data_IF_513058959690
#
_entry.id   IF_513058959690
#
_cell.length_a   1.000
_cell.length_b   1.000
_cell.length_c   1.000
_cell.angle_alpha   90.00
_cell.angle_beta   90.00
_cell.angle_gamma   90.00
#
_symmetry.space_group_name_H-M   'P 1'
#
loop_
_entity.id
_entity.type
_entity.pdbx_description
1 polymer ?
#
# COMPACT_ATOMS: atom_id res chain seq x y z
N UNK A 1 -5.41 -1.44 -14.01
CA UNK A 1 -6.56 -0.42 -13.83
C UNK A 1 -6.89 -1.14 -12.10
N UNK A 2 -7.27 -0.28 -11.56
CA UNK A 2 -7.38 -0.03 -10.24
C UNK A 2 -8.55 -1.32 -9.77
N UNK A 3 -9.04 -1.46 -8.62
CA UNK A 3 -10.08 -2.57 -8.04
C UNK A 3 -11.53 -1.53 -8.46
N UNK A 4 -12.37 -2.32 -9.02
CA UNK A 4 -14.02 -1.63 -8.44
C UNK A 4 -14.05 -0.78 -7.34
N UNK A 5 -15.23 0.08 -7.44
CA UNK A 5 -15.42 0.44 -6.37
C UNK A 5 -16.08 0.09 -5.03
N UNK A 6 -15.86 -1.23 -5.44
CA UNK A 6 -16.47 -2.18 -4.03
C UNK A 6 -15.40 -2.24 -2.69
N UNK A 7 -14.49 -2.04 -2.83
CA UNK A 7 -13.55 -1.59 -1.73
C UNK A 7 -13.48 -0.32 -1.50
N UNK A 8 -14.37 0.55 -1.88
CA UNK A 8 -13.79 2.12 -1.91
C UNK A 8 -14.95 1.98 -0.19
N UNK A 9 -13.97 2.89 0.75
CA UNK A 9 -14.68 3.02 1.66
C UNK A 9 -15.36 4.82 1.76
N UNK A 10 -16.43 5.21 2.43
CA UNK A 10 -17.37 6.28 2.32
C UNK A 10 -16.80 7.52 1.84
N UNK A 11 -15.41 7.55 2.71
CA UNK A 11 -14.76 8.80 2.59
C UNK A 11 -13.01 8.72 2.16
N UNK A 12 -13.43 7.56 0.86
CA UNK A 12 -11.93 7.43 0.47
C UNK A 12 -11.22 8.57 -0.68
N UNK A 13 -9.65 8.85 -0.73
CA UNK A 13 -9.17 9.43 -1.65
C UNK A 13 -8.48 8.61 -2.20
N UNK A 14 -8.51 9.06 -4.03
CA UNK A 14 -7.86 8.45 -4.87
C UNK A 14 -6.69 8.97 -4.88
N UNK A 15 -5.78 8.92 -4.73
CA UNK A 15 -4.14 9.57 -4.76
C UNK A 15 -3.54 8.97 -5.82
N UNK A 16 -2.98 9.73 -6.88
CA UNK A 16 -1.85 9.39 -7.28
C UNK A 16 -0.43 9.63 -7.16
N UNK A 17 0.46 9.44 -6.35
CA UNK A 17 1.72 9.68 -5.98
C UNK A 17 2.57 10.39 -7.02
N UNK A 18 3.01 11.34 -6.70
CA UNK A 18 3.31 12.04 -7.92
C UNK A 18 4.68 13.18 -7.17
N UNK A 19 6.04 12.28 -7.54
CA UNK A 19 7.00 12.91 -7.00
C UNK A 19 7.96 13.11 -7.80
N UNK A 20 8.94 14.17 -7.78
CA UNK A 20 9.83 14.93 -8.43
C UNK A 20 9.38 14.42 -10.39
N UNK A 21 8.30 15.12 -10.50
CA UNK A 21 7.61 15.45 -12.10
C UNK A 21 7.20 14.18 -13.05
N UNK A 22 6.93 12.70 -11.81
CA UNK A 22 6.37 12.05 -12.09
C UNK A 22 5.37 11.46 -11.31
N UNK A 23 4.45 10.47 -12.00
CA UNK A 23 3.77 9.65 -10.90
C UNK A 23 4.23 8.36 -11.18
N UNK A 24 3.97 8.15 -9.80
CA UNK A 24 4.75 6.41 -8.88
C UNK A 24 4.43 5.38 -8.93
N UNK A 25 2.93 5.28 -8.38
CA UNK A 25 1.87 4.48 -7.93
C UNK A 25 0.35 5.14 -7.96
N UNK A 26 0.11 4.93 -7.33
CA UNK A 26 -1.61 5.48 -6.83
C UNK A 26 -2.27 4.14 -5.46
N UNK A 27 -2.76 5.07 -5.04
CA UNK A 27 -3.44 4.42 -3.29
C UNK A 27 -4.73 5.28 -3.75
N UNK A 28 -5.61 4.08 -3.29
CA UNK A 28 -7.25 4.21 -2.41
C UNK A 28 -6.80 4.45 -0.89
N UNK A 29 -7.36 5.42 -0.31
CA UNK A 29 -6.87 5.98 0.87
C UNK A 29 -7.99 6.24 1.93
N UNK A 30 -7.98 5.37 3.00
CA UNK A 30 -9.50 5.73 3.71
C UNK A 30 -9.41 6.92 4.31
N UNK A 31 -10.07 8.29 4.41
CA UNK A 31 -9.41 9.19 5.24
C UNK A 31 -10.19 9.21 6.61
N UNK A 32 -10.91 8.16 6.71
CA UNK A 32 -11.73 8.35 8.17
C UNK A 32 -10.60 7.24 9.07
N UNK A 33 -10.65 6.33 8.42
CA UNK A 33 -8.93 5.41 9.27
C UNK A 33 -7.79 5.59 9.34
N UNK A 34 -7.42 6.62 8.35
CA UNK A 34 -6.02 7.45 7.81
C UNK A 34 -5.31 6.23 7.44
N UNK A 35 -5.46 5.15 6.98
CA UNK A 35 -4.66 4.07 6.19
C UNK A 35 -5.06 3.64 4.89
N UNK A 36 -4.21 3.48 3.73
CA UNK A 36 -4.40 2.83 2.25
C UNK A 36 -5.44 1.52 2.66
N UNK A 37 -6.34 1.79 2.02
CA UNK A 37 -6.90 0.25 1.49
C UNK A 37 -6.10 -0.82 0.50
N UNK A 38 -5.71 0.32 -0.25
CA UNK A 38 -4.60 -0.54 -1.11
C UNK A 38 -3.53 0.44 -2.02
N UNK A 39 -2.68 -0.08 -2.33
CA UNK A 39 -1.65 0.56 -3.18
C UNK A 39 -1.48 -0.77 -4.59
N UNK A 40 -2.09 0.23 -5.51
CA UNK A 40 -1.31 -0.44 -7.09
C UNK A 40 -0.01 -0.16 -7.67
N UNK A 41 0.67 -1.19 -8.05
CA UNK A 41 1.85 0.26 -8.90
C UNK A 41 2.71 -1.23 -9.87
N UNK A 42 3.45 -0.97 -9.84
CA UNK A 42 4.36 -2.04 -11.31
C UNK A 42 5.77 -2.39 -10.56
N UNK A 43 5.91 -3.54 -10.33
CA UNK A 43 7.25 -4.03 -9.38
C UNK A 43 7.98 -4.15 -10.69
N UNK A 44 8.87 -3.45 -10.14
CA UNK A 44 10.35 -3.29 -11.15
C UNK A 44 11.42 -3.32 -10.52
N UNK A 45 12.61 -4.56 -10.99
CA UNK A 45 13.87 -4.29 -9.71
C UNK A 45 14.42 -2.94 -10.46
N UNK A 46 15.28 -2.17 -9.18
CA UNK A 46 15.97 -1.37 -9.04
C UNK A 46 17.00 -1.47 -8.24
N UNK A 47 18.16 -0.17 -8.51
CA UNK A 47 18.91 0.11 -7.11
C UNK A 47 18.69 1.35 -6.83
N UNK A 48 19.02 1.91 -5.97
CA UNK A 48 19.08 3.62 -5.46
C UNK A 48 19.28 3.42 -4.01
N UNK A 49 19.53 4.83 -3.73
CA UNK A 49 19.74 4.85 -1.91
C UNK A 49 17.88 4.95 -1.63
N UNK A 50 17.87 4.29 0.05
CA UNK A 50 16.63 4.31 0.93
C UNK A 50 16.59 5.94 0.94
N UNK A 51 15.52 6.17 0.77
CA UNK A 51 15.09 7.45 1.26
C UNK A 51 15.01 7.62 2.33
N UNK A 52 15.40 9.15 3.41
CA UNK A 52 15.53 9.23 4.56
C UNK A 52 14.86 10.10 4.93
N UNK A 53 13.11 9.73 5.68
CA UNK A 53 12.09 10.81 5.67
C UNK A 53 10.74 10.42 5.72
N UNK A 54 9.92 10.71 5.57
CA UNK A 54 8.57 10.82 5.58
C UNK A 54 7.65 11.93 4.65
N UNK A 55 6.95 11.53 3.59
CA UNK A 55 6.45 12.30 3.12
C UNK A 55 5.06 12.31 3.61
N UNK A 56 4.10 13.63 3.24
CA UNK A 56 2.97 13.40 3.11
C UNK A 56 2.01 14.01 1.56
N UNK A 57 0.62 13.92 1.49
CA UNK A 57 -0.18 14.22 0.69
C UNK A 57 -0.50 15.67 0.93
N UNK A 58 0.20 16.73 0.16
CA UNK A 58 -0.27 18.13 0.57
C UNK A 58 -1.80 18.30 -0.06
N UNK A 59 -2.48 17.64 -1.06
CA UNK A 59 -3.69 17.43 -1.64
C UNK A 59 -4.43 16.73 -1.09
N UNK A 60 -4.22 16.33 0.10
CA UNK A 60 -5.46 15.45 1.00
C UNK A 60 -5.83 16.77 2.30
N UNK A 61 -5.17 17.59 2.78
CA UNK A 61 -5.30 18.92 3.49
C UNK A 61 -6.20 20.40 2.63
N UNK A 62 -5.78 20.54 1.34
CA UNK A 62 -6.20 21.48 0.42
C UNK A 62 -5.92 21.13 -0.79
N UNK A 63 -7.19 20.29 -1.22
CA UNK A 63 -6.65 20.32 -2.96
C UNK A 63 -5.99 21.40 -4.02
N UNK A 64 -6.15 22.70 -3.13
CA UNK A 64 -5.33 23.52 -3.98
C UNK A 64 -3.95 23.52 -4.11
N UNK A 65 -3.13 22.55 -3.25
CA UNK A 65 -1.87 23.02 -3.08
C UNK A 65 -1.04 21.74 -4.07
N UNK A 66 -1.58 21.24 -4.69
CA UNK A 66 -1.01 20.87 -6.38
C UNK A 66 -0.61 19.06 -5.59
N UNK A 67 -0.59 18.63 -6.44
CA UNK A 67 -0.54 16.98 -6.39
C UNK A 67 1.13 16.33 -6.04
N UNK A 68 1.93 17.10 -5.95
CA UNK A 68 3.19 16.63 -5.93
C UNK A 68 3.44 16.30 -3.73
N UNK A 69 4.04 15.39 -3.92
CA UNK A 69 4.65 14.96 -2.57
C UNK A 69 5.46 15.62 -1.60
N UNK A 70 5.17 16.13 -0.60
CA UNK A 70 5.97 16.64 0.19
C UNK A 70 6.75 16.00 1.24
N UNK A 71 7.89 16.39 2.41
CA UNK A 71 8.21 15.91 3.29
C UNK A 71 7.70 16.85 4.23
N UNK A 72 7.20 15.52 5.22
CA UNK A 72 6.24 16.36 6.38
C UNK A 72 6.99 17.40 7.34
N UNK A 73 8.49 17.22 7.35
CA UNK A 73 9.46 18.30 8.29
C UNK A 73 9.25 19.25 7.19
N UNK A 74 9.53 19.03 6.16
CA UNK A 74 9.67 20.69 5.44
C UNK A 74 8.85 21.96 4.65
N UNK A 75 7.38 21.01 5.43
CA UNK A 75 5.87 21.92 4.47
C UNK A 75 5.89 22.58 5.62
N UNK A 76 5.76 23.91 4.66
CA UNK A 76 4.63 25.42 5.54
C UNK A 76 3.13 25.22 5.93
N UNK A 77 2.89 23.53 5.79
CA UNK A 77 1.65 23.49 6.47
C UNK A 77 1.47 23.20 8.22
N UNK A 78 0.61 23.87 8.36
CA UNK A 78 0.54 23.73 10.71
C UNK A 78 0.14 22.18 10.72
N UNK A 79 0.71 21.83 11.17
CA UNK A 79 0.91 20.20 12.04
C UNK A 79 -0.25 19.79 11.88
N UNK A 80 -1.13 20.66 12.67
CA UNK A 80 -2.86 20.15 12.94
C UNK A 80 -3.51 20.02 11.91
N UNK A 81 -3.15 20.43 10.91
CA UNK A 81 -4.47 20.40 9.57
C UNK A 81 -3.52 19.44 8.82
N UNK A 82 -2.17 18.93 8.82
CA UNK A 82 -1.94 17.44 8.57
C UNK A 82 -2.65 16.42 8.97
N UNK A 83 -2.35 16.32 10.47
CA UNK A 83 -2.99 15.30 11.20
C UNK A 83 -4.89 15.30 10.92
N UNK A 84 -5.61 16.23 11.00
CA UNK A 84 -6.47 16.47 10.84
C UNK A 84 -7.08 15.73 9.59
N UNK A 85 -6.30 15.48 8.75
CA UNK A 85 -6.43 14.93 7.07
C UNK A 85 -5.86 13.47 6.71
N UNK A 86 -4.88 13.06 7.47
CA UNK A 86 -3.96 12.19 7.04
C UNK A 86 -3.12 11.64 8.11
N UNK A 87 -2.82 10.36 8.07
CA UNK A 87 -1.45 9.87 8.92
C UNK A 87 -0.35 10.68 8.91
N UNK A 88 0.40 10.89 10.25
CA UNK A 88 1.60 11.56 10.49
C UNK A 88 3.03 11.05 11.36
N UNK A 89 3.82 11.25 11.05
CA UNK A 89 4.90 10.03 11.88
C UNK A 89 5.03 9.97 13.24
N UNK A 90 3.99 11.22 14.12
CA UNK A 90 4.04 10.77 15.15
C UNK A 90 3.05 9.93 15.70
N UNK A 91 2.07 9.75 14.87
CA UNK A 91 0.97 7.93 14.65
C UNK A 91 1.45 7.24 15.49
N UNK A 92 3.09 7.07 14.88
CA UNK A 92 3.40 6.07 14.85
C UNK A 92 5.23 6.03 16.27
N UNK A 93 4.63 6.98 16.91
CA UNK A 93 6.02 7.15 17.18
C UNK A 93 6.43 5.95 18.64
N UNK A 94 5.02 5.63 19.31
CA UNK A 94 4.40 4.75 20.77
C UNK A 94 3.87 4.04 20.33
N UNK A 95 3.91 3.58 19.06
CA UNK A 95 3.17 2.31 18.77
C UNK A 95 4.54 0.80 18.94
N UNK A 96 4.23 0.10 20.47
CA UNK A 96 4.91 -1.00 20.63
C UNK A 96 4.97 -1.97 19.99
N UNK A 97 5.41 -3.07 19.01
CA UNK A 97 5.72 -4.17 18.36
C UNK A 97 4.90 -3.57 17.09
N UNK A 98 4.53 -2.56 16.79
CA UNK A 98 4.39 -1.98 15.30
C UNK A 98 5.21 -1.71 14.66
N UNK A 99 5.03 -1.87 13.37
CA UNK A 99 6.15 -1.00 11.95
C UNK A 99 5.18 -0.33 10.93
N UNK A 100 6.10 0.45 10.28
CA UNK A 100 5.56 1.41 9.24
C UNK A 100 5.51 0.00 7.78
N UNK A 101 4.50 -0.55 7.97
CA UNK A 101 4.25 -1.06 7.04
C UNK A 101 3.99 -1.24 5.71
N UNK A 102 4.58 -1.06 4.58
CA UNK A 102 4.43 -0.26 2.91
C UNK A 102 3.90 -1.24 2.23
N UNK A 103 2.51 -0.77 1.26
CA UNK A 103 1.69 -1.61 0.48
C UNK A 103 2.17 -1.57 -0.86
N UNK A 104 3.14 -0.58 -0.95
CA UNK A 104 4.30 -0.59 -2.48
C UNK A 104 5.48 -0.26 -1.67
N UNK A 105 6.14 -1.60 -2.01
CA UNK A 105 7.65 -1.60 -1.26
C UNK A 105 8.20 -0.88 -1.56
N UNK A 106 9.76 -0.70 -1.15
CA UNK A 106 11.01 -0.04 -1.13
C UNK A 106 12.07 -1.01 -2.66
N UNK A 107 11.54 -2.16 -2.32
CA UNK A 107 12.45 -3.33 -2.99
C UNK A 107 11.94 -3.73 -3.74
N UNK A 108 10.42 -2.85 -4.74
CA UNK A 108 9.87 -3.64 -5.75
C UNK A 108 10.12 -2.29 -7.00
N UNK A 109 11.15 -1.03 -6.81
CA UNK A 109 11.11 0.71 -7.28
C UNK A 109 12.65 0.02 -8.14
N UNK A 110 12.25 1.16 -9.15
CA UNK A 110 13.27 0.68 -10.53
C UNK A 110 14.43 1.68 -9.59
N UNK A 111 14.08 2.95 -9.52
CA UNK A 111 15.07 4.26 -9.06
C UNK A 111 14.94 4.45 -7.62
N UNK A 112 15.78 5.89 -7.76
CA UNK A 112 16.14 6.29 -6.14
C UNK A 112 14.48 7.05 -6.19
N UNK A 113 14.25 7.69 -6.83
CA UNK A 113 13.20 8.51 -6.98
C UNK A 113 11.71 7.66 -6.31
N UNK A 114 11.77 6.76 -7.37
CA UNK A 114 10.44 6.08 -7.09
C UNK A 114 10.77 5.21 -5.86
N UNK A 115 11.81 4.67 -5.30
CA UNK A 115 11.79 4.20 -3.83
C UNK A 115 11.92 5.50 -2.76
N UNK A 116 12.06 6.97 -2.92
CA UNK A 116 11.51 7.80 -2.22
C UNK A 116 10.00 7.62 -1.84
N UNK A 117 9.35 7.79 -3.08
CA UNK A 117 7.86 7.73 -3.14
C UNK A 117 7.27 6.92 -2.22
N UNK A 118 7.87 6.17 -2.07
CA UNK A 118 7.23 4.79 -1.42
C UNK A 118 6.90 5.46 0.00
N UNK A 119 8.07 6.23 0.32
CA UNK A 119 8.39 6.70 2.02
C UNK A 119 6.83 7.71 1.93
N UNK A 120 5.99 7.43 1.51
CA UNK A 120 4.45 8.71 2.98
C UNK A 120 3.85 7.41 3.36
N UNK A 121 3.05 8.21 3.86
CA UNK A 121 2.31 8.02 5.40
C UNK A 121 0.96 7.63 4.39
N UNK A 122 0.74 8.06 3.78
CA UNK A 122 -0.94 7.10 2.58
C UNK A 122 -0.17 6.35 2.18
N UNK A 123 0.96 5.17 2.02
CA UNK A 123 1.45 4.07 1.22
C UNK A 123 1.75 3.51 2.66
N UNK A 124 1.57 3.63 4.13
CA UNK A 124 1.93 2.67 5.23
C UNK A 124 0.90 2.54 6.12
N UNK A 125 0.66 1.14 6.52
CA UNK A 125 -0.60 0.79 7.65
C UNK A 125 0.66 0.79 8.66
N UNK A 126 -0.61 0.36 10.06
CA UNK A 126 0.56 -0.52 11.45
C UNK A 126 0.43 -1.60 11.11
N UNK A 127 1.57 -2.29 10.81
CA UNK A 127 1.97 -3.69 10.87
C UNK A 127 2.67 -4.37 12.06
N UNK A 128 2.46 -5.35 12.23
CA UNK A 128 3.16 -5.94 13.35
C UNK A 128 4.55 -6.28 12.95
N UNK A 129 5.18 -6.15 13.46
CA UNK A 129 6.81 -5.96 12.98
C UNK A 129 7.44 -6.84 13.08
N UNK A 130 7.20 -8.25 13.79
CA UNK A 130 7.70 -9.61 13.72
C UNK A 130 7.20 -9.91 11.54
N UNK A 131 6.00 -9.95 11.64
CA UNK A 131 5.09 -10.43 9.84
C UNK A 131 6.29 -8.85 9.44
N UNK A 132 6.17 -7.91 9.48
CA UNK A 132 6.58 -6.88 8.46
C UNK A 132 8.27 -6.73 8.35
N UNK A 133 9.32 -7.45 9.48
CA UNK A 133 10.38 -7.51 9.26
C UNK A 133 10.58 -9.09 8.70
N UNK A 134 9.86 -10.14 8.39
CA UNK A 134 10.23 -11.39 8.49
C UNK A 134 9.28 -11.55 7.00
N UNK A 135 8.25 -12.85 7.46
CA UNK A 135 7.61 -13.37 6.57
C UNK A 135 6.53 -12.75 5.11
N UNK A 136 6.64 -11.32 5.69
CA UNK A 136 6.36 -10.34 4.49
C UNK A 136 6.90 -10.24 3.77
N UNK A 137 8.42 -9.34 4.31
CA UNK A 137 9.31 -9.37 3.68
C UNK A 137 10.38 -10.15 2.68
N UNK A 138 10.36 -11.07 3.37
CA UNK A 138 10.66 -12.99 2.51
C UNK A 138 9.43 -12.76 1.14
N UNK A 139 8.01 -12.89 1.01
CA UNK A 139 7.07 -12.76 0.32
C UNK A 139 7.50 -11.85 -0.68
N UNK A 140 7.73 -10.47 -0.06
CA UNK A 140 7.89 -9.35 -1.15
C UNK A 140 9.48 -9.52 -2.08
N UNK A 141 10.52 -9.90 -1.19
CA UNK A 141 11.61 -10.28 -1.78
C UNK A 141 11.41 -11.60 -3.26
N UNK A 142 10.49 -12.62 -2.62
CA UNK A 142 9.79 -13.42 -3.45
C UNK A 142 9.72 -12.95 -5.19
N UNK A 143 8.25 -11.78 -4.54
CA UNK A 143 7.40 -10.87 -5.37
C UNK A 143 8.85 -10.45 -6.41
N UNK A 144 9.92 -9.98 -5.62
CA UNK A 144 11.00 -9.21 -6.29
C UNK A 144 11.52 -9.90 -7.57
N UNK A 145 11.88 -11.04 -7.19
CA UNK A 145 12.85 -11.97 -8.28
C UNK A 145 11.49 -12.73 -9.48
N UNK A 146 10.09 -12.63 -9.18
CA UNK A 146 9.41 -13.63 -10.02
C UNK A 146 9.64 -12.24 -11.21
N UNK A 147 9.78 -11.30 -10.50
CA UNK A 147 9.40 -9.81 -11.79
C UNK A 147 10.09 -9.93 -13.06
N UNK A 148 11.19 -10.85 -12.41
CA UNK A 148 11.94 -11.18 -13.66
C UNK A 148 11.47 -12.18 -14.81
N UNK A 149 11.00 -12.63 -15.16
CA UNK A 149 10.39 -13.53 -16.03
C UNK A 149 8.72 -12.73 -16.09
N UNK A 150 8.51 -11.93 -15.76
CA UNK A 150 7.72 -10.92 -15.96
C UNK A 150 7.82 -10.08 -17.52
N UNK A 151 7.20 -9.63 -18.23
CA UNK A 151 7.08 -8.47 -19.34
C UNK A 151 7.01 -7.21 -18.42
N UNK A 152 5.80 -7.01 -17.89
CA UNK A 152 5.42 -6.30 -16.91
C UNK A 152 4.61 -6.92 -15.70
N UNK A 153 4.68 -6.41 -14.65
CA UNK A 153 4.79 -7.32 -13.09
C UNK A 153 3.96 -6.06 -12.64
N UNK A 154 2.37 -6.41 -11.97
CA UNK A 154 1.05 -5.86 -11.96
C UNK A 154 1.22 -5.97 -10.72
N UNK A 155 0.92 -5.54 -9.69
CA UNK A 155 1.08 -5.52 -7.79
C UNK A 155 -0.13 -4.79 -7.33
N UNK A 156 -0.86 -5.34 -6.79
CA UNK A 156 -1.80 -4.56 -5.39
C UNK A 156 -2.11 -5.36 -4.86
N UNK A 157 -1.49 -4.65 -3.55
CA UNK A 157 -0.94 -4.83 -1.90
C UNK A 157 -2.28 -3.79 -0.50
N UNK A 158 -3.24 -4.36 -0.16
CA UNK A 158 -3.96 -3.92 0.34
C UNK A 158 -4.30 -4.46 1.66
N UNK A 159 -5.28 -3.82 2.07
CA UNK A 159 -5.25 -4.03 3.31
C UNK A 159 -7.33 -4.40 4.01
N UNK A 160 -7.34 -5.27 5.03
CA UNK A 160 -8.60 -5.62 5.58
C UNK A 160 -8.76 -4.67 6.66
N UNK A 161 -9.19 -3.44 6.96
CA UNK A 161 -9.24 -2.72 8.28
C UNK A 161 -9.92 -3.52 9.58
N UNK A 162 -9.03 -3.26 10.86
CA UNK A 162 -9.33 -3.85 11.67
C UNK A 162 -10.49 -3.55 12.88
N UNK A 163 -10.23 -3.63 13.99
CA UNK A 163 -10.98 -3.16 15.15
C UNK A 163 -9.86 -2.41 15.97
N UNK A 164 -8.73 -2.42 15.62
CA UNK A 164 -7.68 -2.02 16.96
C UNK A 164 -7.35 -0.43 15.85
N UNK A 165 -6.71 0.18 16.88
CA UNK A 165 -6.31 1.58 16.25
C UNK A 165 -5.22 1.63 17.32
N UNK A 166 -4.03 2.53 16.65
CA UNK A 166 -2.91 3.14 17.45
C UNK A 166 -3.03 4.84 17.42
N UNK A 167 -2.19 5.50 17.99
CA UNK A 167 -2.38 6.91 17.93
C UNK A 167 -3.32 7.35 18.58
N UNK A 168 -4.70 6.62 20.37
CA UNK A 168 -5.02 6.97 20.53
C UNK A 168 -6.74 7.12 19.69
N UNK A 169 -6.23 6.26 18.86
CA UNK A 169 -7.41 5.75 17.96
C UNK A 169 -7.53 6.91 16.22
N UNK A 170 -6.76 7.51 16.30
CA UNK A 170 -6.57 8.25 15.06
C UNK A 170 -5.93 7.33 13.83
N UNK A 171 -5.46 6.46 14.04
CA UNK A 171 -4.60 5.62 13.09
C UNK A 171 -5.66 3.82 13.16
N UNK A 172 -6.08 3.46 11.90
CA UNK A 172 -6.54 2.15 12.15
C UNK A 172 -5.60 1.08 11.86
N UNK A 173 -5.27 0.25 12.95
CA UNK A 173 -4.43 -1.36 12.56
C UNK A 173 -5.19 -2.13 11.96
N UNK A 174 -4.89 -2.62 10.82
CA UNK A 174 -5.49 -3.61 9.87
C UNK A 174 -5.43 -5.05 10.36
N UNK A 175 -6.40 -5.77 10.16
CA UNK A 175 -6.80 -7.14 10.88
C UNK A 175 -5.98 -7.87 10.03
N UNK A 176 -5.77 -7.61 8.30
CA UNK A 176 -5.32 -8.56 7.66
C UNK A 176 -4.40 -7.63 6.45
N UNK A 177 -3.58 -8.24 5.89
CA UNK A 177 -2.73 -7.52 4.67
C UNK A 177 -2.35 -8.81 3.48
N UNK A 178 -2.78 -8.03 2.18
CA UNK A 178 -3.22 -9.15 1.02
C UNK A 178 -2.27 -8.54 0.48
N UNK A 179 -1.87 -9.38 -0.75
CA UNK A 179 -1.19 -9.01 -2.28
C UNK A 179 -1.37 -9.56 -3.14
N UNK A 180 -2.05 -9.30 -4.81
CA UNK A 180 -2.36 -9.71 -5.52
C UNK A 180 -1.35 -9.04 -6.55
N UNK A 181 -0.76 -10.23 -7.21
CA UNK A 181 -0.03 -9.97 -8.33
C UNK A 181 -0.35 -10.65 -10.07
N UNK A 182 -0.25 -9.76 -10.77
CA UNK A 182 -0.59 -10.20 -12.44
C UNK A 182 0.93 -9.77 -13.32
N UNK A 183 1.28 -11.24 -13.79
CA UNK A 183 2.67 -11.21 -14.65
C UNK A 183 2.17 -11.24 -15.84
N UNK A 184 2.29 -10.08 -16.81
CA UNK A 184 2.14 -10.03 -18.13
C UNK A 184 3.66 -10.75 -19.24
N UNK A 185 3.50 -11.59 -19.23
CA UNK A 185 4.65 -12.72 -19.84
C UNK A 185 4.70 -11.97 -21.37
N UNK A 186 6.08 -12.28 -22.34
CA UNK A 186 6.02 -12.08 -23.31
C UNK A 186 4.86 -12.94 -24.45
N UNK A 187 4.26 -12.34 -25.61
CA UNK A 187 2.95 -12.36 -26.07
C UNK A 187 2.04 -12.46 -25.42
N UNK A 188 1.70 -11.77 -24.61
CA UNK A 188 0.66 -11.43 -23.82
C UNK A 188 -0.14 -12.13 -22.81
N UNK A 189 0.67 -13.56 -22.62
CA UNK A 189 -0.10 -14.41 -21.60
C UNK A 189 0.02 -14.24 -20.39
N UNK A 190 -0.83 -14.49 -19.31
CA UNK A 190 -0.85 -14.03 -17.97
C UNK A 190 -1.23 -15.07 -17.37
N UNK A 191 -0.42 -15.06 -16.03
CA UNK A 191 -0.36 -15.85 -14.58
C UNK A 191 -0.36 -14.65 -13.81
N UNK A 192 -1.16 -15.16 -12.51
CA UNK A 192 -2.01 -14.61 -10.72
C UNK A 192 -1.39 -15.08 -10.39
N UNK A 193 -0.86 -15.00 -8.63
CA UNK A 193 -0.89 -15.31 -7.69
C UNK A 193 -0.95 -13.94 -6.46
N UNK A 194 -1.54 -14.71 -4.99
CA UNK A 194 -1.67 -13.96 -4.05
C UNK A 194 -1.57 -14.53 -2.74
N UNK A 195 -1.43 -14.02 -1.66
CA UNK A 195 -0.95 -14.10 -0.57
C UNK A 195 -1.61 -13.11 0.29
N UNK A 196 -2.26 -13.87 1.95
CA UNK A 196 -3.12 -13.05 2.75
C UNK A 196 -2.18 -13.63 4.19
N UNK A 197 -1.77 -12.28 4.86
CA UNK A 197 -1.58 -12.45 6.33
C UNK A 197 -2.60 -12.16 7.11
N UNK A 198 -2.80 -12.51 8.62
CA UNK A 198 -3.34 -11.69 9.48
C UNK A 198 -2.11 -10.97 9.95
N UNK A 199 -2.83 -9.83 10.49
CA UNK A 199 -1.85 -8.56 10.75
C UNK A 199 -1.45 -8.62 12.57
N UNK A 200 -1.45 -10.11 13.24
CA UNK A 200 -0.92 -9.91 14.27
C UNK A 200 -0.15 -11.64 14.53
N UNK A 201 0.13 -12.40 13.80
CA UNK A 201 1.00 -13.62 12.95
C UNK A 201 1.89 -13.44 12.07
N UNK A 202 2.97 -14.08 12.37
CA UNK A 202 4.27 -13.91 11.21
C UNK A 202 4.48 -15.38 10.27
N UNK A 203 2.94 -14.78 9.38
CA UNK A 203 2.64 -16.34 8.40
C UNK A 203 2.27 -15.78 7.80
N UNK A 204 2.31 -15.94 6.57
CA UNK A 204 1.82 -15.89 4.94
C UNK A 204 1.23 -16.76 4.35
N UNK A 205 0.11 -16.55 4.07
CA UNK A 205 -0.74 -17.78 3.37
C UNK A 205 -0.84 -17.35 1.76
N UNK A 206 -0.25 -18.00 1.18
CA UNK A 206 -0.08 -18.00 -0.75
C UNK A 206 -1.07 -18.79 -1.32
N UNK A 207 -1.48 -17.90 -2.06
CA UNK A 207 -3.11 -19.09 -2.68
C UNK A 207 -3.15 -18.62 -4.17
N UNK A 208 -4.25 -18.97 -4.33
CA UNK A 208 -4.75 -18.38 -5.98
C UNK A 208 -5.61 -17.03 -5.75
N UNK A 209 -4.78 -16.49 -7.48
CA UNK A 209 -6.42 -14.93 -7.08
C UNK A 209 -7.70 -14.99 -7.19
N UNK A 210 -8.07 -16.11 -7.32
CA UNK A 210 -9.60 -16.36 -6.85
C UNK A 210 -9.35 -16.88 -5.56
N UNK A 211 -8.92 -17.65 -5.18
CA UNK A 211 -9.41 -17.83 -3.74
C UNK A 211 -9.09 -16.30 -2.71
N UNK A 212 -8.51 -15.38 -3.10
CA UNK A 212 -7.73 -14.30 -2.56
C UNK A 212 -9.19 -13.53 -2.57
N UNK A 213 -9.68 -13.98 -3.89
CA UNK A 213 -10.74 -12.32 -3.92
C UNK A 213 -12.27 -13.07 -3.30
N UNK A 214 -12.13 -14.41 -2.92
CA UNK A 214 -13.62 -15.01 -2.04
C UNK A 214 -12.97 -14.81 -0.61
N UNK A 215 -11.58 -14.86 -0.31
CA UNK A 215 -11.60 -14.74 1.30
C UNK A 215 -11.68 -13.08 1.47
N UNK A 216 -11.53 -12.00 0.81
CA UNK A 216 -11.45 -11.04 0.39
C UNK A 216 -13.04 -10.40 0.48
N UNK A 217 -13.84 -10.72 -0.11
CA UNK A 217 -15.29 -11.52 0.06
C UNK A 217 -15.78 -11.28 1.14
N UNK A 218 -15.61 -12.79 1.63
CA UNK A 218 -16.18 -12.40 3.15
C UNK A 218 -15.80 -11.85 4.53
N UNK A 219 -14.47 -11.22 4.20
CA UNK A 219 -13.89 -10.65 5.19
C UNK A 219 -14.46 -9.25 5.17
N UNK A 220 -14.14 -8.88 3.81
CA UNK A 220 -15.26 -7.08 4.14
C UNK A 220 -16.84 -6.73 3.76
N UNK A 221 -17.25 -8.56 3.93
CA UNK A 221 -18.49 -8.59 3.88
C UNK A 221 -19.52 -7.82 2.72
N UNK A 222 -19.09 -8.20 1.41
CA UNK A 222 -19.11 -7.80 0.10
C UNK A 222 -19.44 -8.77 -0.80
N UNK A 223 -20.81 -8.53 -1.44
CA UNK A 223 -20.94 -9.87 -2.53
C UNK A 223 -19.86 -10.41 -3.34
N UNK A 224 -19.04 -9.40 -4.09
CA UNK A 224 -17.72 -10.09 -5.05
C UNK A 224 -16.73 -8.67 -5.06
N UNK A 225 -15.34 -9.32 -4.88
CA UNK A 225 -14.12 -8.58 -5.07
C UNK A 225 -13.12 -8.65 -6.88
N UNK A 226 -13.25 -7.39 -7.30
CA UNK A 226 -12.60 -7.35 -8.57
C UNK A 226 -11.13 -6.64 -8.90
N UNK A 227 -9.96 -7.12 -8.29
CA UNK A 227 -8.76 -6.68 -8.50
C UNK A 227 -8.02 -6.02 -9.86
N UNK A 228 -8.53 -7.08 -10.87
CA UNK A 228 -7.80 -6.56 -11.68
C UNK A 228 -8.39 -5.87 -13.50
N UNK A 229 -10.01 -5.92 -12.60
CA UNK A 229 -10.87 -5.95 -13.58
C UNK A 229 -10.70 -6.93 -14.75
N UNK A 230 -10.97 -7.90 -14.20
CA UNK A 230 -10.69 -9.90 -15.02
C UNK A 230 -9.75 -9.51 -15.91
N UNK A 231 -8.60 -8.48 -15.86
CA UNK A 231 -7.83 -8.60 -16.71
C UNK A 231 -7.15 -10.11 -16.12
N UNK A 232 -6.67 -10.32 -14.85
CA UNK A 232 -5.93 -11.22 -14.48
C UNK A 232 -7.07 -12.28 -14.00
N UNK A 233 -6.46 -13.57 -13.95
CA UNK A 233 -7.39 -14.59 -13.35
C UNK A 233 -6.79 -15.65 -12.97
#
# INVERSE_FOLDING_TARGET
MPPEASLAPPNAARICQFYKNAYRFATLYDREKRIPIYSAYKCKQGKGQRYEGWMIEPQLVDPNLGKSMADEWDTNMAAAEIEKNQAVLEDYRHALNIGKGHLNPVCHQPDEDSRAATFTLTNVVPQFSKLNQEAWANYENRIKKEAHVCKDLYVITGVVPGDEYISDGRVNKPSHIWSAACCVHEKGRRTSWAAIAKNDENHVKEESLEKLKKELAELYGIGKVDLFNNACK
#
